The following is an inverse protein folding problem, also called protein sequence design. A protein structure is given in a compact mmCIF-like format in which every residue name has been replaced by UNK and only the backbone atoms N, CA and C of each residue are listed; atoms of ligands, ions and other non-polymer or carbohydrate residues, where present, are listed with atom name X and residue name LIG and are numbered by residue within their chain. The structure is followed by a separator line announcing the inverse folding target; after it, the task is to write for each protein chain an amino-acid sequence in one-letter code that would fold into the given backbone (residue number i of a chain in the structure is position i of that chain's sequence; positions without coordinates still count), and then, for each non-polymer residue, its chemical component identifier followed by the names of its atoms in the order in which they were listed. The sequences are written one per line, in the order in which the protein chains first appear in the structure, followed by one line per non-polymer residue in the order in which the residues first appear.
data_IF_215276482333
#
_entry.id   IF_215276482333
#
_cell.length_a   1.000
_cell.length_b   1.000
_cell.length_c   1.000
_cell.angle_alpha   90.00
_cell.angle_beta   90.00
_cell.angle_gamma   90.00
#
_symmetry.space_group_name_H-M   'P 1'
#
loop_
_entity.id
_entity.type
_entity.pdbx_description
1 polymer ?
#
# COMPACT_ATOMS: atom_id res chain seq x y z
N UNK A 1 -33.55 -16.68 -11.34
CA UNK A 1 -34.07 -14.97 -11.52
C UNK A 1 -32.85 -14.49 -11.22
N UNK A 2 -31.48 -13.64 -12.17
CA UNK A 2 -30.35 -13.13 -11.73
C UNK A 2 -30.95 -11.60 -11.84
N UNK A 3 -30.73 -10.39 -10.61
CA UNK A 3 -30.93 -9.64 -10.46
C UNK A 3 -29.47 -9.02 -11.40
N UNK A 4 -29.77 -7.95 -12.40
CA UNK A 4 -28.71 -7.33 -12.63
C UNK A 4 -28.62 -6.19 -12.29
N UNK A 5 -27.06 -5.99 -11.91
CA UNK A 5 -26.31 -4.80 -10.73
C UNK A 5 -26.07 -4.04 -12.28
N UNK A 6 -27.31 -3.24 -12.50
CA UNK A 6 -26.59 -2.14 -13.53
C UNK A 6 -25.19 -1.22 -12.83
N UNK A 7 -24.39 -1.10 -13.36
CA UNK A 7 -23.48 0.46 -13.53
C UNK A 7 -23.74 0.87 -14.79
N UNK A 8 -23.95 1.94 -15.04
CA UNK A 8 -24.14 2.86 -16.08
C UNK A 8 -23.13 2.76 -17.44
N UNK A 9 -23.91 1.40 -18.14
CA UNK A 9 -23.12 1.64 -19.51
C UNK A 9 -24.05 0.03 -19.90
N UNK A 10 -24.58 0.78 -21.18
CA UNK A 10 -25.48 -0.08 -21.91
C UNK A 10 -24.37 -1.48 -22.48
N UNK A 11 -24.10 -2.45 -22.09
CA UNK A 11 -23.99 -3.32 -22.49
C UNK A 11 -24.80 -4.10 -23.35
N UNK A 12 -24.66 -4.23 -24.75
CA UNK A 12 -25.53 -4.74 -26.10
C UNK A 12 -25.36 -6.50 -25.58
N UNK A 13 -25.92 -7.52 -25.88
CA UNK A 13 -26.08 -8.58 -25.56
C UNK A 13 -25.95 -9.47 -26.79
N UNK A 14 -24.32 -9.76 -26.10
CA UNK A 14 -23.61 -10.43 -27.67
C UNK A 14 -24.44 -11.98 -27.44
N UNK A 15 -24.97 -12.41 -28.77
CA UNK A 15 -25.51 -13.45 -29.08
C UNK A 15 -24.77 -14.68 -28.60
N UNK A 16 -25.14 -15.14 -28.19
CA UNK A 16 -24.82 -16.85 -26.93
C UNK A 16 -24.88 -17.86 -28.11
N UNK A 17 -23.61 -18.18 -28.89
CA UNK A 17 -23.11 -19.45 -29.43
C UNK A 17 -22.85 -20.40 -28.09
N UNK A 18 -23.23 -21.10 -28.41
CA UNK A 18 -23.35 -22.28 -27.50
C UNK A 18 -21.68 -23.21 -27.42
N UNK A 19 -20.90 -22.72 -25.84
CA UNK A 19 -20.75 -23.38 -25.43
C UNK A 19 -20.20 -23.32 -23.87
N UNK A 20 -20.94 -24.31 -22.90
CA UNK A 20 -21.38 -24.48 -21.85
C UNK A 20 -20.33 -24.28 -20.92
N UNK A 21 -18.74 -24.02 -21.08
CA UNK A 21 -17.95 -24.28 -20.02
C UNK A 21 -17.45 -22.58 -19.72
N UNK A 22 -17.63 -21.65 -20.23
CA UNK A 22 -17.21 -20.04 -20.28
C UNK A 22 -17.93 -19.42 -18.65
N UNK A 23 -16.74 -19.69 -17.93
CA UNK A 23 -17.07 -18.85 -16.54
C UNK A 23 -16.63 -17.39 -16.80
N UNK A 24 -17.22 -16.81 -16.61
CA UNK A 24 -17.26 -15.49 -16.49
C UNK A 24 -17.25 -15.01 -15.07
N UNK A 25 -16.10 -14.40 -15.11
CA UNK A 25 -15.35 -14.02 -13.80
C UNK A 25 -15.17 -12.45 -13.63
N UNK A 26 -16.23 -12.02 -12.91
CA UNK A 26 -16.45 -10.17 -13.22
C UNK A 26 -15.27 -9.96 -12.02
N UNK A 27 -14.11 -8.94 -12.76
CA UNK A 27 -13.21 -8.39 -11.97
C UNK A 27 -13.34 -6.79 -11.69
N UNK A 28 -13.56 -6.52 -10.48
CA UNK A 28 -13.96 -5.27 -10.19
C UNK A 28 -12.88 -3.99 -10.84
N UNK A 29 -13.12 -3.09 -11.37
CA UNK A 29 -12.62 -2.28 -12.11
C UNK A 29 -13.54 -1.74 -13.64
N UNK A 30 -12.80 -1.02 -14.10
CA UNK A 30 -13.56 -0.47 -15.50
C UNK A 30 -13.19 -1.78 -16.79
N UNK A 31 -12.43 -2.77 -16.91
CA UNK A 31 -12.39 -3.67 -17.83
C UNK A 31 -12.72 -4.99 -17.34
N UNK A 32 -14.11 -5.72 -17.54
CA UNK A 32 -14.58 -6.69 -17.64
C UNK A 32 -14.14 -7.27 -18.67
N UNK A 33 -13.47 -8.94 -18.79
CA UNK A 33 -12.45 -9.43 -20.13
C UNK A 33 -12.95 -10.79 -19.83
N UNK A 34 -13.57 -11.80 -20.93
CA UNK A 34 -13.43 -12.96 -20.96
C UNK A 34 -12.19 -13.61 -20.65
N UNK A 35 -12.42 -14.54 -19.52
CA UNK A 35 -11.22 -15.85 -19.55
C UNK A 35 -11.49 -17.02 -19.86
N UNK A 36 -11.64 -17.47 -20.86
CA UNK A 36 -11.45 -18.71 -21.81
C UNK A 36 -9.94 -19.33 -21.53
N UNK A 37 -8.77 -19.25 -21.53
CA UNK A 37 -7.69 -19.76 -21.25
C UNK A 37 -6.94 -19.67 -19.92
N UNK A 38 -5.87 -20.43 -19.19
CA UNK A 38 -5.14 -20.16 -17.95
C UNK A 38 -4.17 -19.09 -18.38
N UNK A 39 -4.23 -18.38 -19.43
CA UNK A 39 -3.25 -17.73 -20.11
C UNK A 39 -3.72 -16.43 -20.05
N UNK A 40 -4.73 -16.34 -20.57
CA UNK A 40 -5.52 -15.04 -20.17
C UNK A 40 -5.43 -14.49 -18.78
N UNK A 41 -5.75 -15.46 -18.09
CA UNK A 41 -5.80 -15.08 -16.81
C UNK A 41 -4.36 -14.61 -16.57
N UNK A 42 -3.01 -14.59 -16.63
CA UNK A 42 -2.06 -14.00 -16.52
C UNK A 42 -1.70 -12.64 -17.34
N UNK A 43 -2.60 -12.70 -18.62
CA UNK A 43 -2.31 -11.35 -19.60
C UNK A 43 -3.65 -9.97 -18.54
N UNK A 44 -4.34 -10.63 -17.98
CA UNK A 44 -5.24 -10.15 -17.06
C UNK A 44 -4.80 -9.77 -15.72
N UNK A 45 -4.23 -10.25 -15.25
CA UNK A 45 -3.15 -10.10 -13.67
C UNK A 45 -2.07 -8.93 -14.72
N UNK A 46 -1.71 -8.98 -15.17
CA UNK A 46 -0.44 -8.14 -15.61
C UNK A 46 -1.18 -6.67 -16.06
N UNK A 47 -2.47 -6.86 -16.59
CA UNK A 47 -3.22 -5.53 -17.16
C UNK A 47 -3.48 -5.06 -15.85
N UNK A 48 -4.36 -5.56 -14.89
CA UNK A 48 -4.90 -5.07 -13.44
C UNK A 48 -3.27 -4.95 -12.80
N UNK A 49 -2.40 -5.49 -12.76
CA UNK A 49 -1.18 -4.70 -11.96
C UNK A 49 -0.37 -3.36 -12.82
N UNK A 50 -0.81 -3.38 -14.10
CA UNK A 50 -0.87 -1.94 -14.43
C UNK A 50 -1.16 -0.72 -14.54
N UNK A 51 -2.58 -1.32 -14.53
CA UNK A 51 -4.12 -0.31 -14.11
C UNK A 51 -4.48 0.02 -12.43
N UNK A 52 -3.24 -0.83 -11.78
CA UNK A 52 -3.91 -0.16 -10.30
C UNK A 52 -3.45 0.63 -9.68
N UNK A 53 -2.91 1.98 -10.82
CA UNK A 53 -2.61 3.23 -10.03
C UNK A 53 -4.02 4.24 -10.10
N UNK A 54 -4.13 4.85 -8.77
CA UNK A 54 -4.77 6.18 -8.82
C UNK A 54 -4.46 7.08 -9.80
N UNK A 55 -5.32 7.64 -10.51
CA UNK A 55 -5.31 8.95 -11.27
C UNK A 55 -4.55 10.12 -10.74
N UNK A 56 -4.00 9.90 -9.71
CA UNK A 56 -3.55 11.65 -8.90
C UNK A 56 -2.43 11.01 -8.35
N UNK A 57 -1.50 10.02 -9.01
CA UNK A 57 -0.12 9.84 -8.28
C UNK A 57 0.46 10.75 -9.05
N UNK A 58 1.86 11.00 -7.72
CA UNK A 58 2.65 11.84 -8.39
C UNK A 58 3.83 11.41 -9.26
N UNK A 59 4.28 12.47 -10.03
CA UNK A 59 5.37 11.37 -10.92
C UNK A 59 6.57 10.42 -10.78
N UNK A 60 6.75 10.60 -9.62
CA UNK A 60 8.02 9.90 -8.22
C UNK A 60 7.23 8.94 -8.35
N UNK A 61 5.98 8.57 -7.56
CA UNK A 61 5.28 7.17 -7.37
C UNK A 61 4.79 6.32 -8.44
N UNK A 62 5.04 7.09 -9.49
CA UNK A 62 4.30 6.37 -11.24
C UNK A 62 5.57 5.82 -11.29
N UNK A 63 6.86 6.58 -11.60
CA UNK A 63 7.98 5.87 -12.04
C UNK A 63 9.09 5.01 -10.93
N UNK A 64 9.55 5.54 -9.45
CA UNK A 64 10.11 4.63 -8.76
C UNK A 64 9.43 3.92 -8.03
N UNK A 65 8.11 4.37 -7.09
CA UNK A 65 7.48 3.64 -6.05
C UNK A 65 6.65 2.38 -6.77
N UNK A 66 6.19 2.84 -7.82
CA UNK A 66 5.24 1.53 -8.59
C UNK A 66 6.64 0.74 -9.20
N UNK A 67 7.58 0.69 -9.92
CA UNK A 67 8.19 -0.21 -10.37
C UNK A 67 9.16 -1.16 -9.17
N UNK A 68 9.34 -0.88 -8.16
CA UNK A 68 9.68 -1.17 -6.83
C UNK A 68 8.84 -2.21 -6.76
N UNK A 69 7.22 -1.31 -6.16
CA UNK A 69 6.08 -2.34 -5.58
C UNK A 69 5.64 -3.67 -6.41
N UNK A 70 5.72 -3.25 -7.32
CA UNK A 70 5.18 -4.15 -8.75
C UNK A 70 6.25 -5.34 -8.89
N UNK A 71 7.39 -5.09 -8.70
CA UNK A 71 8.49 -6.14 -8.39
C UNK A 71 7.64 -7.20 -6.68
N UNK A 72 7.96 -6.44 -6.07
CA UNK A 72 7.34 -7.21 -4.66
C UNK A 72 5.70 -7.13 -4.79
N UNK A 73 5.31 -7.20 -5.61
CA UNK A 73 3.89 -7.69 -5.54
C UNK A 73 4.08 -9.11 -5.96
N UNK A 74 4.69 -8.86 -7.17
CA UNK A 74 4.87 -10.27 -8.13
C UNK A 74 5.88 -11.64 -7.14
N UNK A 75 6.31 -10.74 -6.65
CA UNK A 75 6.80 -11.76 -5.48
C UNK A 75 5.81 -12.31 -3.87
N UNK A 76 5.11 -11.41 -3.14
CA UNK A 76 4.41 -11.31 -2.52
C UNK A 76 2.88 -12.55 -2.83
N UNK A 77 2.81 -12.63 -4.55
CA UNK A 77 1.61 -12.77 -5.15
C UNK A 77 2.17 -14.84 -5.34
N UNK A 78 2.87 -15.06 -5.09
CA UNK A 78 3.96 -16.27 -5.34
C UNK A 78 4.09 -16.88 -3.73
N UNK A 79 3.91 -16.21 -2.83
CA UNK A 79 3.73 -16.42 -1.65
C UNK A 79 1.99 -16.70 -0.58
N UNK A 80 2.46 -17.18 0.08
CA UNK A 80 0.58 -17.86 1.38
C UNK A 80 0.65 -16.44 1.80
N UNK A 81 1.23 -15.40 1.86
CA UNK A 81 1.14 -14.25 2.93
C UNK A 81 -0.16 -13.82 2.70
N UNK A 82 -0.58 -13.51 3.73
CA UNK A 82 -2.16 -12.28 3.92
C UNK A 82 -1.46 -10.71 3.57
N UNK A 83 -2.51 -10.33 3.15
CA UNK A 83 -2.20 -8.68 2.83
C UNK A 83 -1.79 -8.48 4.37
N UNK A 84 -2.52 -8.52 5.17
CA UNK A 84 -2.56 -7.90 6.99
C UNK A 84 -0.73 -8.24 7.31
N UNK A 85 -0.59 -9.35 6.74
CA UNK A 85 0.99 -10.01 7.04
C UNK A 85 2.12 -9.00 6.64
N UNK A 86 1.65 -8.25 5.51
CA UNK A 86 2.58 -7.24 4.44
C UNK A 86 2.71 -6.50 5.47
N UNK A 87 1.37 -5.99 5.40
CA UNK A 87 1.38 -4.79 6.77
C UNK A 87 2.39 -4.91 7.89
N UNK A 88 2.23 -5.72 8.33
CA UNK A 88 2.95 -5.97 9.91
C UNK A 88 4.45 -6.22 9.17
N UNK A 89 5.02 -6.75 8.39
CA UNK A 89 6.15 -6.75 7.73
C UNK A 89 6.86 -5.47 7.64
N UNK A 90 5.77 -4.70 6.79
CA UNK A 90 6.33 -3.10 6.52
C UNK A 90 6.48 -2.33 7.83
N UNK A 91 5.87 -2.29 8.84
CA UNK A 91 5.68 -1.70 10.18
C UNK A 91 6.59 -2.45 11.14
N UNK A 92 7.17 -3.44 11.09
CA UNK A 92 8.30 -3.93 11.30
C UNK A 92 9.80 -3.33 11.06
N UNK A 93 9.90 -3.33 9.59
CA UNK A 93 11.09 -2.50 8.53
C UNK A 93 10.84 -1.01 9.34
N UNK A 94 10.02 -0.37 9.17
CA UNK A 94 9.85 0.83 10.14
C UNK A 94 10.46 1.42 10.65
N UNK A 95 9.89 0.48 11.81
CA UNK A 95 10.54 0.47 13.37
C UNK A 95 11.80 0.20 13.35
N UNK A 96 12.70 -0.59 12.64
CA UNK A 96 13.94 -0.93 12.47
C UNK A 96 14.86 0.30 12.08
N UNK A 97 14.26 1.09 11.01
CA UNK A 97 14.53 2.31 10.32
C UNK A 97 14.45 3.07 11.63
N UNK A 98 13.96 3.74 12.40
CA UNK A 98 13.78 4.44 13.70
C UNK A 98 14.62 4.15 14.30
N UNK A 99 15.45 2.83 15.08
CA UNK A 99 16.30 2.33 16.07
C UNK A 99 17.68 3.46 15.24
N UNK A 100 17.97 3.12 13.91
CA UNK A 100 18.78 3.33 12.94
C UNK A 100 18.86 5.16 13.52
N UNK A 101 17.75 5.73 13.14
CA UNK A 101 17.69 7.53 12.93
C UNK A 101 18.20 7.89 14.32
N UNK A 102 17.91 6.62 15.63
CA UNK A 102 18.26 7.60 16.75
C UNK A 102 19.69 7.43 17.16
N UNK A 103 20.63 6.88 16.62
CA UNK A 103 21.77 6.67 16.64
C UNK A 103 22.51 8.21 16.15
N UNK A 104 21.92 8.68 15.23
CA UNK A 104 22.56 10.05 15.03
C UNK A 104 23.96 10.18 13.75
N UNK A 105 24.41 9.00 14.07
CA UNK A 105 25.34 9.11 12.96
C UNK A 105 25.06 9.25 11.01
N UNK A 106 25.70 9.83 10.57
CA UNK A 106 25.52 10.02 9.24
C UNK A 106 25.48 8.11 8.26
N UNK A 107 26.39 7.39 8.80
CA UNK A 107 25.95 5.88 8.35
C UNK A 107 24.73 5.24 8.56
N UNK A 108 24.42 5.71 10.08
CA UNK A 108 23.53 4.88 10.12
C UNK A 108 21.89 5.51 9.78
N UNK A 109 21.96 7.12 9.61
CA UNK A 109 20.78 7.44 9.33
C UNK A 109 20.54 7.14 7.54
N UNK A 110 21.83 7.18 6.93
CA UNK A 110 21.85 6.12 5.89
C UNK A 110 21.65 5.32 5.25
N UNK A 111 21.31 4.14 6.19
CA UNK A 111 21.08 2.59 6.58
C UNK A 111 19.14 3.28 6.91
N UNK A 112 19.06 3.93 7.52
CA UNK A 112 17.83 3.90 8.11
C UNK A 112 16.74 4.67 7.52
N UNK A 113 17.29 5.60 6.51
CA UNK A 113 16.85 6.28 5.00
C UNK A 113 15.98 5.00 4.56
N UNK A 114 17.29 3.99 3.80
CA UNK A 114 16.86 3.12 2.65
C UNK A 114 16.10 2.20 3.22
N UNK A 115 16.11 1.99 4.96
CA UNK A 115 15.09 0.80 5.57
C UNK A 115 13.93 1.25 5.80
N UNK A 116 13.19 2.96 5.63
CA UNK A 116 11.95 3.44 5.43
C UNK A 116 11.41 3.51 3.92
N UNK A 117 12.46 3.94 3.17
CA UNK A 117 12.16 3.29 1.70
C UNK A 117 11.49 2.11 1.24
N UNK A 118 11.98 1.01 1.63
CA UNK A 118 11.89 -0.43 1.66
C UNK A 118 10.67 -0.51 2.22
N UNK A 119 10.72 -0.07 3.48
CA UNK A 119 9.19 0.38 4.40
C UNK A 119 8.08 0.53 3.59
N UNK A 120 8.10 1.75 3.09
CA UNK A 120 7.10 2.10 2.00
C UNK A 120 6.97 1.49 0.67
N UNK A 121 8.18 0.90 0.32
CA UNK A 121 7.68 -0.06 -1.20
C UNK A 121 7.04 -1.44 -0.49
N UNK A 122 7.17 -1.62 0.28
CA UNK A 122 7.06 -3.00 0.95
C UNK A 122 4.78 -2.88 1.52
N UNK A 123 5.15 -1.55 1.95
CA UNK A 123 3.64 -1.37 2.18
C UNK A 123 2.46 -0.99 0.95
N UNK A 124 2.79 -0.37 0.12
CA UNK A 124 2.70 -0.32 -1.47
C UNK A 124 1.80 -1.73 -1.71
N UNK A 125 2.67 -2.95 -1.18
CA UNK A 125 2.60 -4.02 -1.93
C UNK A 125 1.53 -4.81 -0.85
N UNK A 126 1.06 -4.20 0.00
CA UNK A 126 -0.59 -5.04 0.48
C UNK A 126 -1.45 -4.39 -0.07
N UNK A 127 -1.59 -3.45 0.16
CA UNK A 127 -2.76 -3.02 -1.00
C UNK A 127 -3.10 -3.81 -2.50
N UNK A 128 -2.20 -3.57 -3.22
CA UNK A 128 -2.02 -4.32 -4.44
C UNK A 128 -2.12 -5.61 -4.10
N UNK A 129 -1.56 -6.36 -3.40
CA UNK A 129 -1.80 -8.08 -2.83
C UNK A 129 -3.12 -8.21 -2.94
N UNK A 130 -3.61 -7.37 -1.90
CA UNK A 130 -5.05 -7.43 -1.33
C UNK A 130 -6.16 -7.19 -2.56
N UNK A 131 -5.86 -6.37 -3.65
CA UNK A 131 -6.91 -6.18 -4.41
C UNK A 131 -6.61 -7.32 -5.48
N UNK A 132 -5.73 -7.70 -5.80
CA UNK A 132 -5.42 -8.64 -6.90
C UNK A 132 -5.50 -10.68 -6.46
N UNK A 133 -5.82 -10.35 -4.45
CA UNK A 133 -5.79 -11.85 -4.33
C UNK A 133 -7.85 -11.72 -3.80
N UNK A 134 -8.11 -10.59 -4.05
CA UNK A 134 -9.47 -10.47 -3.42
C UNK A 134 -9.97 -10.56 -2.25
N UNK A 135 -8.91 -10.04 -1.28
CA UNK A 135 -9.07 -9.95 -0.10
C UNK A 135 -9.17 -8.97 1.04
N UNK A 136 -9.00 -7.24 -0.34
CA UNK A 136 -9.89 -6.23 0.66
C UNK A 136 -11.12 -6.23 1.69
N UNK A 137 -10.36 -6.20 2.78
CA UNK A 137 -11.43 -5.67 3.96
C UNK A 137 -11.35 -4.55 4.97
N UNK A 138 -12.23 -4.13 5.36
CA UNK A 138 -12.21 -2.57 6.26
C UNK A 138 -10.98 -2.59 7.36
N UNK A 139 -11.33 -3.81 7.97
CA UNK A 139 -10.37 -4.14 9.07
C UNK A 139 -8.84 -3.86 8.49
N UNK A 140 -8.30 -4.53 7.39
CA UNK A 140 -6.88 -4.24 6.67
C UNK A 140 -7.13 -3.16 6.45
N UNK A 141 -7.90 -2.16 5.60
CA UNK A 141 -6.94 -0.86 5.57
C UNK A 141 -7.12 0.17 6.88
N UNK A 142 -7.79 -0.65 8.05
CA UNK A 142 -7.93 0.18 9.38
C UNK A 142 -6.53 -0.11 10.00
N UNK A 143 -5.78 -1.27 9.48
CA UNK A 143 -4.90 -1.82 10.18
C UNK A 143 -3.22 -1.25 9.35
N UNK A 144 -3.52 -1.07 8.22
CA UNK A 144 -2.66 -0.02 7.39
C UNK A 144 -2.31 1.30 8.15
N UNK A 145 -3.37 1.82 7.43
CA UNK A 145 -3.25 3.15 8.62
C UNK A 145 -2.94 3.64 9.74
N UNK A 146 -3.26 2.74 10.65
CA UNK A 146 -2.54 2.54 11.95
C UNK A 146 -1.21 2.15 11.74
N UNK A 147 -0.53 1.06 11.46
CA UNK A 147 0.95 1.18 11.08
C UNK A 147 1.38 2.07 11.12
N UNK A 148 1.13 2.37 9.68
CA UNK A 148 2.03 3.60 8.32
C UNK A 148 1.83 4.98 9.69
N UNK A 149 0.71 5.03 10.61
CA UNK A 149 0.97 6.20 11.53
C UNK A 149 1.82 5.95 12.87
N UNK A 150 2.14 4.75 13.13
CA UNK A 150 3.26 4.30 13.89
C UNK A 150 4.29 3.99 13.73
N UNK A 151 4.55 3.58 12.45
CA UNK A 151 6.15 4.04 11.85
C UNK A 151 6.43 5.79 11.82
N UNK A 152 5.72 6.77 11.24
CA UNK A 152 5.82 7.95 11.24
C UNK A 152 6.23 8.62 12.08
N UNK A 153 5.33 8.18 13.50
CA UNK A 153 5.51 8.68 15.16
C UNK A 153 6.76 8.31 15.50
N UNK A 154 7.38 6.77 15.28
CA UNK A 154 8.65 6.33 15.75
C UNK A 154 9.91 7.48 14.85
N UNK A 155 9.33 6.94 13.54
CA UNK A 155 11.00 8.18 12.94
C UNK A 155 11.06 8.98 12.72
N UNK A 156 9.60 10.18 12.74
CA UNK A 156 9.90 11.63 13.51
C UNK A 156 10.35 11.73 14.93
N UNK A 157 10.02 10.92 16.03
CA UNK A 157 10.76 10.92 17.01
C UNK A 157 12.05 10.95 17.12
N UNK A 158 12.29 9.51 16.24
CA UNK A 158 13.91 9.02 16.06
C UNK A 158 14.92 9.88 15.89
N UNK A 159 14.38 10.82 14.77
CA UNK A 159 15.32 11.82 13.76
C UNK A 159 15.13 12.91 15.02
N UNK A 160 14.46 13.59 15.40
CA UNK A 160 14.57 14.12 16.59
C UNK A 160 16.04 14.10 17.78
N UNK A 161 15.51 13.04 18.17
CA UNK A 161 16.68 12.13 19.12
C UNK A 161 18.10 12.16 18.66
N UNK A 162 18.27 11.55 17.02
CA UNK A 162 19.68 11.88 16.43
C UNK A 162 20.13 12.47 16.41
N UNK A 163 19.18 13.86 16.18
CA UNK A 163 19.93 15.09 15.69
C UNK A 163 20.32 15.71 17.04
N UNK A 164 19.94 15.23 17.88
CA UNK A 164 20.14 16.06 19.35
C UNK A 164 21.43 15.25 19.78
N UNK A 165 21.08 14.27 19.94
CA UNK A 165 22.87 13.49 19.96
C UNK A 165 24.03 13.47 19.21
N UNK A 166 23.46 13.94 17.77
CA UNK A 166 24.89 14.53 16.98
C UNK A 166 25.33 16.01 16.77
N UNK A 167 24.28 16.61 17.54
CA UNK A 167 24.15 18.18 18.15
C UNK A 167 24.34 19.03 19.48
N UNK A 168 24.05 17.86 19.99
CA UNK A 168 23.58 18.35 21.50
C UNK A 168 22.53 19.41 21.82
N UNK A 169 21.85 19.74 20.08
CA UNK A 169 20.94 20.72 21.16
C UNK A 169 19.37 20.61 20.59
N UNK A 170 18.78 20.95 22.06
CA UNK A 170 17.43 20.73 22.53
C UNK A 170 16.23 20.87 21.10
N UNK A 171 17.13 22.12 20.34
CA UNK A 171 15.71 22.40 19.37
C UNK A 171 15.24 21.32 18.46
N UNK A 172 16.42 20.42 18.39
CA UNK A 172 15.54 18.96 18.04
C UNK A 172 14.99 17.98 18.27
N UNK A 173 14.49 18.28 19.43
CA UNK A 173 14.38 17.03 20.36
C UNK A 173 12.31 17.97 20.46
N UNK A 174 12.56 18.93 20.22
CA UNK A 174 11.13 20.06 20.10
C UNK A 174 10.77 19.87 19.05
N UNK A 175 11.68 20.18 17.55
CA UNK A 175 10.41 19.75 16.54
C UNK A 175 10.55 18.58 16.16
N UNK A 176 11.18 17.94 16.65
CA UNK A 176 10.58 16.02 16.61
C UNK A 176 9.01 15.58 17.13
N UNK A 177 9.34 16.22 18.64
CA UNK A 177 8.16 16.02 19.35
C UNK A 177 7.01 16.98 18.44
N UNK A 178 7.18 18.26 17.83
CA UNK A 178 6.36 18.85 17.11
C UNK A 178 5.85 18.14 15.92
N UNK A 179 6.65 17.25 15.44
CA UNK A 179 6.65 16.57 13.70
C UNK A 179 6.00 15.19 14.40
N UNK A 180 5.29 14.63 15.25
CA UNK A 180 4.94 13.54 16.19
C UNK A 180 3.60 13.94 16.59
N UNK A 181 3.37 15.63 16.89
CA UNK A 181 2.18 15.95 17.21
C UNK A 181 1.46 16.21 16.13
N UNK A 182 2.04 17.05 14.84
CA UNK A 182 1.30 17.01 13.57
C UNK A 182 0.55 15.91 12.97
N UNK A 183 1.54 14.70 12.78
CA UNK A 183 1.02 13.47 12.17
C UNK A 183 0.12 12.84 12.53
N UNK A 184 0.20 12.96 14.73
CA UNK A 184 -0.91 12.77 15.32
C UNK A 184 -2.27 13.30 14.81
N UNK A 185 -2.49 14.25 14.71
CA UNK A 185 -3.59 15.52 14.63
C UNK A 185 -3.98 15.29 13.16
N UNK A 186 -3.20 15.17 11.87
CA UNK A 186 -3.44 14.24 10.55
C UNK A 186 -4.44 12.73 10.94
N UNK A 187 -3.97 12.22 11.53
CA UNK A 187 -3.92 11.05 11.69
C UNK A 187 -5.77 10.96 12.54
N UNK A 188 -5.73 11.90 13.20
CA UNK A 188 -7.05 11.98 13.83
C UNK A 188 -8.25 12.62 12.82
N UNK A 189 -7.56 13.39 12.42
CA UNK A 189 -8.96 13.75 10.96
C UNK A 189 -9.00 12.77 10.17
N UNK A 190 -8.15 11.74 9.72
CA UNK A 190 -7.76 11.22 8.53
C UNK A 190 -8.92 9.97 9.24
N UNK A 191 -8.82 9.25 10.24
CA UNK A 191 -9.42 8.50 11.32
C UNK A 191 -11.10 8.90 11.00
N UNK A 192 -11.37 9.70 11.70
CA UNK A 192 -12.83 10.95 11.57
C UNK A 192 -13.35 11.00 10.07
N UNK A 193 -12.82 10.58 9.36
CA UNK A 193 -13.14 11.03 7.80
C UNK A 193 -13.59 9.35 7.15
N UNK A 194 -13.35 8.07 8.08
CA UNK A 194 -13.25 7.22 7.95
C UNK A 194 -14.47 6.38 8.37
N UNK A 195 -14.16 7.17 9.41
CA UNK A 195 -15.60 6.31 10.60
C UNK A 195 -16.89 7.18 10.38
N UNK A 196 -16.86 7.74 9.78
CA UNK A 196 -18.30 8.92 9.54
C UNK A 196 -18.41 8.09 7.88
N UNK A 197 -18.15 7.32 6.88
CA UNK A 197 -18.52 6.48 5.91
C UNK A 197 -18.77 5.10 6.32
#
# INVERSE_FOLDING_TARGET
TINQITLGNKVSPAQSSGDQNSRVNFLPGKNSSYISKPEDFLIQQKNLIQSSGLGNDSFMDKTITRFFSRQLTRLFLKTPLSPNMITILSLFIGLISAIFFIQGTHQNNMIGAGLLLLSAWVDCTDGEVARLKFLESKIGGILDIICDNLVHFAVFFAIGIGLYQSTGDNIFVLLGALAVLGSLVSFLILSSSIIDK
#
